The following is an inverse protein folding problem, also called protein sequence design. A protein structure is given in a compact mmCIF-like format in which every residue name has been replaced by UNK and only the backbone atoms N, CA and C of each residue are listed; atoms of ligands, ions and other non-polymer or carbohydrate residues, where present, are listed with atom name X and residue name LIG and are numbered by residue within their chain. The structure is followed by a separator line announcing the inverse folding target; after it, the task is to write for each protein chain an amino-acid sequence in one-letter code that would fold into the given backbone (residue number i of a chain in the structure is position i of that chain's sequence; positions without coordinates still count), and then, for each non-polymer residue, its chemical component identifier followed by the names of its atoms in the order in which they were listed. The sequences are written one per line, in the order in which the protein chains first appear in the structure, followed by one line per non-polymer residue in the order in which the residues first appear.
data_IF_889414100402
#
_entry.id   IF_889414100402
#
_cell.length_a   1.000
_cell.length_b   1.000
_cell.length_c   1.000
_cell.angle_alpha   90.00
_cell.angle_beta   90.00
_cell.angle_gamma   90.00
#
_symmetry.space_group_name_H-M   'P 1'
#
loop_
_entity.id
_entity.type
_entity.pdbx_description
1 polymer ?
#
# COMPACT_ATOMS: atom_id res chain seq x y z
N UNK A 1 -4.87 -4.27 -7.89
CA UNK A 1 -3.46 -5.18 -7.44
C UNK A 1 -4.85 -6.54 -6.91
N UNK A 2 -6.01 -5.95 -6.59
CA UNK A 2 -6.81 -7.11 -5.88
C UNK A 2 -7.46 -8.37 -6.99
N UNK A 3 -7.74 -7.83 -8.69
CA UNK A 3 -8.34 -8.71 -9.32
C UNK A 3 -7.44 -9.62 -10.00
N UNK A 4 -5.80 -9.26 -10.32
CA UNK A 4 -4.95 -9.99 -10.50
C UNK A 4 -5.00 -10.85 -9.58
N UNK A 5 -4.65 -10.23 -8.39
CA UNK A 5 -4.22 -11.46 -6.81
C UNK A 5 -4.98 -12.61 -7.24
N UNK A 6 -6.11 -12.19 -7.49
CA UNK A 6 -8.22 -13.75 -7.54
C UNK A 6 -7.46 -14.61 -8.72
N UNK A 7 -6.89 -13.96 -9.90
CA UNK A 7 -6.53 -14.87 -10.61
C UNK A 7 -5.18 -15.72 -10.55
N UNK A 8 -4.61 -15.32 -9.74
CA UNK A 8 -3.50 -16.11 -9.40
C UNK A 8 -3.69 -16.78 -8.88
N UNK A 9 -4.65 -16.83 -7.24
CA UNK A 9 -4.76 -17.56 -6.80
C UNK A 9 -6.11 -18.89 -7.09
N UNK A 10 -6.69 -18.45 -8.07
CA UNK A 10 -7.60 -19.47 -9.26
C UNK A 10 -6.83 -20.52 -9.28
N UNK A 11 -5.42 -19.94 -9.88
CA UNK A 11 -4.67 -20.83 -10.69
C UNK A 11 -3.89 -21.85 -9.54
N UNK A 12 -4.15 -21.64 -8.35
CA UNK A 12 -3.25 -22.38 -7.30
C UNK A 12 -2.32 -21.64 -6.46
N UNK A 13 -2.07 -20.45 -6.83
CA UNK A 13 -0.34 -19.52 -6.15
C UNK A 13 -1.57 -18.57 -5.35
N UNK A 14 -0.79 -19.03 -3.67
CA UNK A 14 -1.68 -18.11 -2.96
C UNK A 14 -1.01 -16.80 -2.72
N UNK A 15 -1.30 -15.73 -2.69
CA UNK A 15 -1.13 -14.31 -3.03
C UNK A 15 -1.23 -13.66 -1.35
N UNK A 16 -0.51 -12.75 -1.57
CA UNK A 16 -0.86 -10.97 -0.12
C UNK A 16 -0.12 -9.80 -1.10
N UNK A 17 -1.05 -9.10 -0.67
CA UNK A 17 -0.82 -7.38 -1.09
C UNK A 17 -0.39 -6.92 0.22
N UNK A 18 1.13 -6.32 -0.20
CA UNK A 18 1.70 -5.45 1.07
C UNK A 18 1.06 -4.00 0.27
N UNK A 19 0.66 -3.22 1.43
CA UNK A 19 0.09 -1.99 0.97
C UNK A 19 0.26 -0.82 2.22
N UNK A 20 0.46 0.49 2.06
CA UNK A 20 1.09 1.13 2.20
C UNK A 20 -1.03 2.31 3.12
N UNK A 21 -1.85 2.09 2.13
CA UNK A 21 -3.33 2.91 1.43
C UNK A 21 -4.41 1.92 2.08
N UNK A 22 -4.45 2.46 3.66
CA UNK A 22 -5.17 0.97 4.24
C UNK A 22 -6.65 0.94 3.98
N UNK A 23 -7.14 2.57 3.98
CA UNK A 23 -8.75 3.19 3.04
C UNK A 23 -9.02 2.47 1.48
N UNK A 24 -8.25 2.07 0.73
CA UNK A 24 -7.77 2.06 -0.51
C UNK A 24 -7.82 0.30 -0.67
N UNK A 25 -6.97 -0.35 0.40
CA UNK A 25 -6.83 -1.47 0.42
C UNK A 25 -8.18 -2.77 0.38
N UNK A 26 -8.56 -1.76 1.84
CA UNK A 26 -9.46 -2.10 2.29
C UNK A 26 -10.65 -2.00 1.10
N UNK A 27 -11.45 -0.96 0.56
CA UNK A 27 -12.23 -0.99 -0.33
C UNK A 27 -12.09 -2.06 -1.63
N UNK A 28 -10.70 -2.57 -2.40
CA UNK A 28 -10.63 -3.27 -3.10
C UNK A 28 -10.49 -4.80 -2.75
N UNK A 29 -10.42 -5.00 -1.03
CA UNK A 29 -10.56 -6.30 -0.81
C UNK A 29 -9.69 -7.36 -1.39
N UNK A 30 -8.69 -7.42 -1.85
CA UNK A 30 -7.67 -8.74 -1.78
C UNK A 30 -7.99 -9.13 -1.64
N UNK A 31 -7.55 -11.35 -1.95
CA UNK A 31 -7.76 -11.95 -1.22
C UNK A 31 -7.09 -12.06 0.00
N UNK A 32 -5.77 -11.53 0.50
CA UNK A 32 -4.72 -11.33 1.24
C UNK A 32 -4.55 -10.11 1.33
N UNK A 33 -4.10 -9.24 2.38
CA UNK A 33 -3.64 -8.13 2.76
C UNK A 33 -2.64 -8.11 3.88
N UNK A 34 -1.63 -7.08 4.02
CA UNK A 34 -1.05 -6.43 5.07
C UNK A 34 -0.82 -5.16 4.69
N UNK A 35 -1.41 -4.54 5.76
CA UNK A 35 -1.06 -2.93 5.99
C UNK A 35 0.13 -2.49 6.77
N UNK A 36 1.31 -1.64 5.92
CA UNK A 36 2.56 -1.17 6.79
C UNK A 36 2.21 0.36 6.84
N UNK A 37 2.39 1.28 7.76
CA UNK A 37 2.23 2.65 8.16
C UNK A 37 3.69 3.48 7.48
N UNK A 38 4.19 3.36 6.26
CA UNK A 38 5.12 3.76 5.72
C UNK A 38 4.64 4.45 4.61
N UNK A 39 5.39 5.64 3.97
CA UNK A 39 5.11 6.38 2.86
C UNK A 39 4.98 5.29 1.42
N UNK A 40 4.55 5.70 0.62
CA UNK A 40 4.39 4.99 -0.72
C UNK A 40 5.87 4.71 -1.20
N UNK A 41 5.48 3.10 -1.69
CA UNK A 41 6.88 2.78 -1.65
C UNK A 41 7.83 2.32 -1.17
N UNK A 42 7.27 1.87 0.00
CA UNK A 42 8.21 1.85 0.99
C UNK A 42 7.61 0.69 1.75
N UNK A 43 7.04 -0.20 1.64
CA UNK A 43 5.90 -1.23 2.15
C UNK A 43 7.04 -2.43 2.44
N UNK A 44 7.35 -3.06 2.11
CA UNK A 44 9.02 -3.40 2.54
C UNK A 44 10.05 -3.14 3.51
N UNK A 45 9.96 -1.83 4.03
CA UNK A 45 11.02 -1.08 4.89
C UNK A 45 11.79 0.19 4.24
N UNK A 46 12.75 0.61 5.31
CA UNK A 46 13.33 1.49 4.89
C UNK A 46 14.63 1.57 3.41
N UNK A 47 15.17 2.36 2.72
CA UNK A 47 16.45 1.74 2.25
C UNK A 47 17.58 1.82 3.06
N UNK A 48 18.30 0.58 2.47
CA UNK A 48 19.51 0.52 3.53
C UNK A 48 19.68 -0.25 4.75
N UNK A 49 17.96 -0.68 5.14
CA UNK A 49 18.46 -1.43 6.49
C UNK A 49 17.62 -2.86 6.48
N UNK A 50 18.40 -3.43 5.62
CA UNK A 50 17.57 -5.10 4.98
C UNK A 50 17.27 -5.79 6.09
N UNK A 51 17.88 -5.49 7.90
CA UNK A 51 17.40 -6.07 8.71
C UNK A 51 15.82 -5.76 8.79
N UNK A 52 15.16 -4.55 9.01
CA UNK A 52 13.94 -4.08 8.53
C UNK A 52 13.33 -4.52 7.65
N UNK A 53 13.66 -4.72 6.69
CA UNK A 53 13.07 -5.41 5.76
C UNK A 53 12.89 -6.97 5.66
N UNK A 54 13.56 -7.60 6.15
CA UNK A 54 13.81 -9.10 6.23
C UNK A 54 12.68 -9.31 7.42
N UNK A 55 12.34 -8.23 8.42
CA UNK A 55 11.74 -8.72 9.63
C UNK A 55 9.88 -8.19 8.98
N UNK A 56 9.77 -7.25 8.54
CA UNK A 56 8.54 -6.81 7.47
C UNK A 56 8.28 -8.18 6.46
N UNK A 57 9.26 -8.66 5.80
CA UNK A 57 8.37 -9.49 5.08
C UNK A 57 8.26 -11.14 5.39
N UNK A 58 9.03 -11.43 6.84
CA UNK A 58 8.85 -12.32 8.17
C UNK A 58 7.08 -12.20 8.19
N UNK A 59 6.66 -11.11 9.27
CA UNK A 59 5.51 -11.01 9.53
C UNK A 59 4.62 -10.85 8.32
N UNK A 60 4.79 -10.06 7.43
CA UNK A 60 4.31 -10.10 6.25
C UNK A 60 3.84 -11.62 5.97
N UNK A 61 4.29 -12.79 5.99
CA UNK A 61 4.39 -13.87 5.36
C UNK A 61 3.69 -15.19 6.62
N UNK A 62 3.62 -14.43 7.80
CA UNK A 62 3.01 -14.91 9.23
C UNK A 62 1.33 -15.09 8.77
N UNK A 63 0.89 -13.65 8.19
CA UNK A 63 -0.53 -13.52 7.57
C UNK A 63 -0.62 -14.61 6.73
N UNK A 64 -0.24 -15.75 6.25
CA UNK A 64 -0.28 -16.69 5.63
C UNK A 64 -1.52 -18.05 6.53
N UNK A 65 -0.58 -17.78 7.56
CA UNK A 65 -0.97 -18.59 8.92
C UNK A 65 -2.11 -18.35 9.85
N UNK A 66 -2.14 -16.76 9.69
CA UNK A 66 -3.20 -16.35 10.47
C UNK A 66 -4.97 -16.10 9.57
N UNK A 67 -4.50 -16.22 8.49
CA UNK A 67 -6.17 -16.03 7.60
C UNK A 67 -6.69 -16.95 7.08
N UNK A 68 -7.71 -17.27 7.25
CA UNK A 68 -8.72 -18.22 7.08
C UNK A 68 -9.80 -17.96 6.64
N UNK A 69 -10.05 -16.48 5.82
CA UNK A 69 -11.13 -16.00 4.61
C UNK A 69 -10.09 -15.18 3.90
N UNK A 70 -10.54 -14.90 2.58
CA UNK A 70 -10.27 -13.87 1.75
C UNK A 70 -10.96 -12.16 2.15
N UNK A 71 -10.49 -11.45 2.15
CA UNK A 71 -10.41 -10.18 2.13
C UNK A 71 -9.70 -9.60 3.45
N UNK A 72 -9.22 -10.57 4.25
CA UNK A 72 -8.72 -10.52 5.65
C UNK A 72 -7.64 -9.79 5.46
N UNK A 73 -7.58 -8.49 6.21
CA UNK A 73 -6.10 -7.33 6.28
C UNK A 73 -5.69 -7.52 7.68
N UNK A 74 -4.28 -7.55 7.63
CA UNK A 74 -3.14 -7.52 9.15
C UNK A 74 -2.69 -6.21 9.06
N UNK A 75 -2.38 -5.33 9.92
CA UNK A 75 -1.84 -4.07 10.32
C UNK A 75 -0.34 -4.57 10.92
N UNK A 76 0.85 -4.34 10.35
CA UNK A 76 2.06 -4.31 10.96
C UNK A 76 2.72 -3.14 11.78
N UNK A 77 3.12 -3.18 12.98
CA UNK A 77 3.51 -2.83 13.88
C UNK A 77 4.40 -2.21 13.38
N UNK A 78 5.04 -1.85 12.84
CA UNK A 78 5.87 -0.50 11.98
C UNK A 78 5.68 0.51 11.94
N UNK A 79 6.02 1.69 12.46
CA UNK A 79 5.62 2.78 11.92
C UNK A 79 7.15 3.45 11.41
N UNK A 80 6.98 4.39 10.06
CA UNK A 80 8.69 5.15 9.32
C UNK A 80 9.28 6.08 10.32
N UNK A 81 8.17 7.02 10.96
CA UNK A 81 9.23 7.61 12.19
C UNK A 81 8.32 7.71 13.32
N UNK A 82 8.15 7.27 14.16
CA UNK A 82 7.56 7.44 15.69
C UNK A 82 7.74 9.00 16.23
N UNK A 83 8.57 9.43 15.77
CA UNK A 83 8.27 11.06 16.19
C UNK A 83 8.08 12.07 15.41
N UNK A 84 7.95 11.66 14.00
CA UNK A 84 7.52 12.53 12.82
C UNK A 84 6.66 11.99 11.77
N UNK A 85 5.26 12.40 11.86
CA UNK A 85 4.21 11.89 11.13
C UNK A 85 4.08 12.90 10.04
N UNK A 86 4.75 13.91 9.86
CA UNK A 86 4.16 14.74 8.37
C UNK A 86 4.59 14.54 7.51
N UNK A 87 4.77 13.23 7.36
CA UNK A 87 5.06 12.86 6.01
C UNK A 87 3.64 12.39 5.77
N UNK A 88 2.62 12.25 6.50
CA UNK A 88 1.24 11.55 6.16
C UNK A 88 0.16 12.97 5.69
N UNK A 89 0.85 14.27 6.03
CA UNK A 89 0.34 15.51 6.13
C UNK A 89 0.53 15.80 4.43
N UNK A 90 1.34 15.28 3.93
CA UNK A 90 2.00 15.28 2.39
C UNK A 90 0.76 14.68 1.25
N UNK A 91 0.20 14.97 0.84
CA UNK A 91 -0.22 14.23 -0.17
C UNK A 91 0.23 14.28 -1.41
N UNK A 92 0.40 13.70 -2.06
CA UNK A 92 1.19 13.26 -3.66
C UNK A 92 0.09 13.67 -4.53
N UNK A 93 -0.57 14.84 -4.70
CA UNK A 93 -1.97 14.98 -4.81
C UNK A 93 -1.56 16.05 -6.30
N UNK A 94 -2.69 16.64 -6.79
CA UNK A 94 -2.32 17.74 -7.95
C UNK A 94 -1.64 18.69 -7.45
N UNK A 95 -0.77 19.27 -8.00
CA UNK A 95 0.16 20.24 -7.79
C UNK A 95 1.64 19.63 -7.14
N UNK A 96 2.10 18.42 -6.99
CA UNK A 96 3.03 18.53 -6.44
C UNK A 96 4.08 17.55 -7.55
N UNK A 97 5.09 18.59 -8.05
CA UNK A 97 5.91 17.67 -8.86
C UNK A 97 6.75 16.70 -8.19
N UNK A 98 6.64 15.51 -8.78
CA UNK A 98 7.82 14.25 -8.31
C UNK A 98 9.00 14.78 -8.71
N UNK A 99 10.02 14.41 -8.10
CA UNK A 99 11.76 14.30 -8.49
C UNK A 99 11.19 12.93 -9.41
N UNK A 100 11.42 13.28 -10.53
CA UNK A 100 11.79 12.22 -11.51
C UNK A 100 10.70 12.07 -12.33
N UNK A 101 9.28 11.88 -12.62
CA UNK A 101 8.81 11.77 -13.35
C UNK A 101 7.74 13.10 -13.86
N UNK A 102 8.20 13.17 -15.75
CA UNK A 102 7.47 14.51 -15.92
C UNK A 102 6.16 14.34 -16.15
N UNK A 103 5.55 15.06 -17.70
CA UNK A 103 4.16 15.44 -17.87
C UNK A 103 3.43 13.95 -17.61
N UNK A 104 2.27 13.86 -17.53
CA UNK A 104 1.45 12.61 -17.96
C UNK A 104 1.26 12.54 -19.06
N UNK A 105 2.00 10.94 -19.23
CA UNK A 105 2.15 10.88 -21.15
C UNK A 105 0.36 10.12 -21.68
N UNK A 106 -0.64 10.31 -20.83
CA UNK A 106 -2.00 10.12 -21.09
C UNK A 106 -2.84 11.10 -21.33
N UNK A 107 -3.35 11.41 -22.84
CA UNK A 107 -3.75 12.35 -23.07
C UNK A 107 -5.62 12.33 -21.89
N UNK A 108 -5.82 13.11 -21.23
CA UNK A 108 -7.22 13.53 -20.92
C UNK A 108 -6.89 12.83 -19.33
N UNK A 109 -5.89 12.83 -18.82
CA UNK A 109 -6.02 12.70 -17.42
C UNK A 109 -5.27 13.87 -16.68
N UNK A 110 -5.70 14.98 -17.29
CA UNK A 110 -5.33 16.31 -16.51
C UNK A 110 -5.76 16.62 -14.78
N UNK A 111 -5.04 17.00 -13.95
CA UNK A 111 -4.69 17.33 -12.80
C UNK A 111 -6.33 17.62 -12.40
N UNK A 112 -7.18 17.36 -12.03
CA UNK A 112 -8.92 17.53 -11.26
C UNK A 112 -9.38 18.10 -10.04
N UNK A 113 -8.87 18.85 -9.31
CA UNK A 113 -9.02 19.29 -7.61
C UNK A 113 -10.45 18.52 -7.72
N UNK A 114 -10.64 17.59 -6.82
CA UNK A 114 -11.92 16.75 -6.21
C UNK A 114 -12.12 18.20 -4.92
N UNK A 115 -13.68 18.70 -5.60
CA UNK A 115 -14.39 19.24 -4.45
C UNK A 115 -14.77 18.22 -2.96
N UNK A 116 -14.57 18.61 -1.94
CA UNK A 116 -15.64 17.78 -1.36
C UNK A 116 -17.31 17.97 -0.88
N UNK A 117 -17.89 17.06 -1.31
CA UNK A 117 -19.30 16.86 -1.37
C UNK A 117 -19.78 17.94 -0.08
N UNK A 118 -20.62 18.79 -0.78
CA UNK A 118 -21.22 19.20 0.58
C UNK A 118 -22.37 18.15 1.13
N UNK A 119 -22.75 18.16 2.32
CA UNK A 119 -23.68 17.86 2.75
C UNK A 119 -24.96 18.24 2.64
#
# INVERSE_FOLDING_TARGET
MGLIAREIERAGIPTLSMSSAWDVTFAVRPPRAVFVNFPLNHQTGKANDPRLQRQILLDALRAFELFWAPGMMLTLPYVWDPRDASWEEKDFGPGFELYGVGEAMQEGFAERKLGRAQA
#
